data_IF_928326423224
#
_entry.id   IF_928326423224
#
_cell.length_a   1.000
_cell.length_b   1.000
_cell.length_c   1.000
_cell.angle_alpha   90.00
_cell.angle_beta   90.00
_cell.angle_gamma   90.00
#
_symmetry.space_group_name_H-M   'P 1'
#
loop_
_entity.id
_entity.type
_entity.pdbx_description
1 polymer ?
#
# COMPACT_ATOMS: atom_id res chain seq x y z
N UNK A 1 -30.81 -6.91 -75.25
CA UNK A 1 -30.14 -5.81 -74.27
C UNK A 1 -30.21 -6.05 -72.85
N UNK A 2 -29.44 -6.30 -72.19
CA UNK A 2 -28.57 -6.57 -71.07
C UNK A 2 -29.02 -5.67 -69.95
N UNK A 3 -29.46 -6.48 -68.84
CA UNK A 3 -29.32 -5.72 -67.40
C UNK A 3 -29.60 -6.80 -66.56
N UNK A 4 -28.26 -6.68 -65.56
CA UNK A 4 -28.01 -7.52 -64.71
C UNK A 4 -28.58 -7.56 -63.56
N UNK A 5 -29.20 -8.56 -62.68
CA UNK A 5 -29.13 -8.28 -61.19
C UNK A 5 -28.17 -8.82 -60.20
N UNK A 6 -28.37 -7.58 -59.58
CA UNK A 6 -27.15 -8.17 -58.64
C UNK A 6 -27.71 -7.94 -57.27
N UNK A 7 -28.51 -9.40 -56.82
CA UNK A 7 -28.51 -9.24 -55.45
C UNK A 7 -27.46 -9.04 -54.18
N UNK A 8 -27.72 -8.07 -53.79
CA UNK A 8 -26.76 -7.33 -52.60
C UNK A 8 -27.04 -8.30 -51.26
N UNK A 9 -26.17 -9.03 -50.99
CA UNK A 9 -26.37 -10.32 -50.22
C UNK A 9 -26.32 -9.08 -48.41
N UNK A 10 -27.39 -8.71 -47.99
CA UNK A 10 -27.66 -7.85 -46.96
C UNK A 10 -27.53 -9.10 -46.08
N UNK A 11 -26.15 -9.59 -45.41
CA UNK A 11 -25.99 -9.69 -43.92
C UNK A 11 -26.54 -8.87 -42.87
N UNK A 12 -27.72 -9.40 -42.08
CA UNK A 12 -27.86 -9.07 -41.04
C UNK A 12 -26.80 -9.49 -39.92
N UNK A 13 -25.69 -7.76 -40.09
CA UNK A 13 -24.98 -8.60 -38.18
C UNK A 13 -25.53 -8.10 -37.59
N UNK A 14 -25.87 -9.74 -37.09
CA UNK A 14 -26.92 -9.80 -35.91
C UNK A 14 -25.81 -10.07 -35.18
N UNK A 15 -24.68 -9.01 -35.21
CA UNK A 15 -23.95 -9.14 -33.89
C UNK A 15 -24.57 -8.91 -32.52
N UNK A 16 -25.24 -9.08 -32.24
CA UNK A 16 -25.58 -9.09 -30.87
C UNK A 16 -24.18 -9.55 -29.88
N UNK A 17 -23.14 -8.47 -29.80
CA UNK A 17 -21.95 -8.58 -29.00
C UNK A 17 -22.48 -8.72 -27.97
N UNK A 18 -22.45 -10.29 -27.16
CA UNK A 18 -22.92 -10.35 -26.08
C UNK A 18 -22.69 -9.47 -24.52
N UNK A 19 -23.27 -8.74 -24.13
CA UNK A 19 -22.94 -7.88 -22.97
C UNK A 19 -22.95 -8.45 -21.63
N UNK A 20 -22.34 -9.93 -21.61
CA UNK A 20 -22.55 -11.09 -20.49
C UNK A 20 -20.97 -11.01 -20.15
N UNK A 21 -20.01 -10.93 -20.65
CA UNK A 21 -18.38 -11.30 -20.14
C UNK A 21 -17.85 -10.44 -18.98
N UNK A 22 -18.81 -9.38 -18.95
CA UNK A 22 -18.17 -7.96 -17.72
C UNK A 22 -18.34 -9.11 -16.24
N UNK A 23 -17.21 -9.47 -15.33
CA UNK A 23 -17.32 -9.84 -13.86
C UNK A 23 -17.32 -8.28 -13.47
N UNK A 24 -18.38 -8.17 -12.35
CA UNK A 24 -18.53 -6.53 -11.49
C UNK A 24 -17.63 -7.03 -10.90
N UNK A 25 -17.03 -5.82 -10.33
CA UNK A 25 -15.74 -5.05 -9.05
C UNK A 25 -15.93 -6.06 -7.34
N UNK A 26 -16.80 -6.50 -7.31
CA UNK A 26 -17.24 -7.26 -6.30
C UNK A 26 -17.82 -6.42 -5.17
N UNK A 27 -17.91 -6.71 -4.08
CA UNK A 27 -17.85 -6.00 -2.95
C UNK A 27 -17.58 -6.86 -1.78
N UNK A 28 -16.42 -5.89 -1.32
CA UNK A 28 -15.57 -6.83 -0.10
C UNK A 28 -16.46 -6.27 1.47
N UNK A 29 -17.43 -7.43 1.60
CA UNK A 29 -18.11 -6.73 3.18
C UNK A 29 -16.67 -6.68 4.43
N UNK A 30 -16.86 -5.90 4.97
CA UNK A 30 -15.53 -6.20 6.52
C UNK A 30 -16.72 -5.64 7.43
N UNK A 31 -16.52 -6.74 8.29
CA UNK A 31 -17.56 -6.77 9.68
C UNK A 31 -16.62 -6.13 10.57
N UNK A 32 -16.74 -4.96 11.36
CA UNK A 32 -16.80 -4.06 11.97
C UNK A 32 -16.39 -4.62 13.47
N UNK A 33 -14.89 -4.97 13.58
CA UNK A 33 -14.46 -5.99 14.89
C UNK A 33 -13.76 -4.91 15.77
N UNK A 34 -13.78 -4.28 15.57
CA UNK A 34 -13.36 -2.82 16.64
C UNK A 34 -11.93 -2.74 16.18
N UNK A 35 -11.01 -1.50 16.73
CA UNK A 35 -9.55 -1.60 16.21
C UNK A 35 -8.97 -1.89 17.09
N UNK A 36 -8.04 -2.78 16.30
CA UNK A 36 -6.91 -3.29 16.71
C UNK A 36 -5.33 -2.71 15.97
N UNK A 37 -4.80 -2.10 17.20
CA UNK A 37 -3.46 -1.29 16.52
C UNK A 37 -2.27 -2.44 16.28
N UNK A 38 -1.67 -1.91 15.06
CA UNK A 38 -0.53 -2.98 14.60
C UNK A 38 0.63 -2.67 15.67
N UNK A 39 1.67 -3.78 15.48
CA UNK A 39 2.63 -3.99 16.17
C UNK A 39 3.79 -3.44 15.21
N UNK A 40 4.61 -2.31 15.28
CA UNK A 40 5.43 -1.32 14.38
C UNK A 40 6.93 -2.53 14.62
N UNK A 41 7.36 -2.58 13.88
CA UNK A 41 9.26 -3.05 13.67
C UNK A 41 9.83 -2.46 12.78
N UNK A 42 10.77 -1.76 12.71
CA UNK A 42 11.78 -0.97 11.96
C UNK A 42 12.99 -1.45 12.20
N UNK A 43 13.61 -1.89 10.67
CA UNK A 43 14.46 -2.60 10.67
C UNK A 43 15.65 -1.93 9.89
N UNK A 44 17.03 -1.85 9.96
CA UNK A 44 17.79 -1.26 9.13
C UNK A 44 18.24 -1.84 8.27
N UNK A 45 18.20 -1.65 6.83
CA UNK A 45 18.67 -2.51 5.66
C UNK A 45 20.23 -2.22 5.45
N UNK A 46 21.35 -3.42 6.14
CA UNK A 46 22.08 -3.57 6.17
C UNK A 46 23.27 -2.62 4.39
N UNK A 47 22.37 -2.79 3.86
CA UNK A 47 23.77 -2.36 2.86
C UNK A 47 23.03 -1.01 1.44
N UNK A 48 21.93 -0.19 2.00
CA UNK A 48 21.21 0.93 0.93
C UNK A 48 20.70 1.83 1.38
N UNK A 49 21.33 2.57 2.71
CA UNK A 49 20.91 3.23 3.44
C UNK A 49 19.50 3.96 4.16
N UNK A 50 18.63 2.35 3.64
CA UNK A 50 17.44 1.80 3.54
C UNK A 50 16.54 1.36 5.09
N UNK A 51 15.79 2.48 5.22
CA UNK A 51 14.80 1.87 6.93
C UNK A 51 13.40 0.84 5.77
N UNK A 52 13.18 0.13 6.93
CA UNK A 52 12.30 -0.46 6.36
C UNK A 52 10.93 -1.02 7.72
N UNK A 53 9.60 -0.30 7.58
CA UNK A 53 8.82 0.12 9.16
C UNK A 53 8.00 -1.41 8.17
N UNK A 54 7.91 -2.63 9.06
CA UNK A 54 6.94 -2.84 9.64
C UNK A 54 5.81 -3.38 10.30
N UNK A 55 4.71 -3.00 9.64
CA UNK A 55 3.70 -3.19 10.40
C UNK A 55 2.52 -4.12 10.48
N UNK A 56 1.98 -4.98 11.93
CA UNK A 56 1.57 -6.39 11.39
C UNK A 56 0.46 -6.45 12.62
N UNK A 57 -0.65 -7.25 12.29
CA UNK A 57 -1.53 -7.23 12.74
C UNK A 57 -2.93 -6.07 13.31
N UNK A 58 -2.76 -5.27 12.42
CA UNK A 58 -3.43 -4.40 12.14
C UNK A 58 -4.87 -4.18 11.60
N UNK A 59 -5.97 -3.72 12.67
CA UNK A 59 -7.42 -3.13 11.85
C UNK A 59 -7.86 -2.11 12.47
N UNK A 60 -8.68 -1.38 11.40
CA UNK A 60 -8.76 -2.05 9.76
C UNK A 60 -8.07 -1.65 9.13
N UNK A 61 -8.57 -1.83 7.52
CA UNK A 61 -7.42 -1.50 6.60
C UNK A 61 -6.69 -0.12 6.86
N UNK A 62 -7.49 0.60 6.98
CA UNK A 62 -7.10 2.19 6.47
C UNK A 62 -6.04 2.93 7.70
N UNK A 63 -5.63 1.80 8.46
CA UNK A 63 -3.85 2.24 8.69
C UNK A 63 -3.06 3.39 8.09
N UNK A 64 -2.35 4.18 8.54
CA UNK A 64 -1.02 4.84 7.51
C UNK A 64 -0.11 4.64 7.87
N UNK A 65 0.69 4.22 7.33
CA UNK A 65 2.68 4.31 7.59
C UNK A 65 2.77 5.52 7.04
N UNK A 66 3.67 6.48 7.94
CA UNK A 66 4.53 7.28 7.99
C UNK A 66 5.66 7.40 8.50
N UNK A 67 6.60 8.40 7.86
CA UNK A 67 8.10 8.31 8.60
C UNK A 67 8.04 10.09 9.08
N UNK A 68 9.11 10.10 9.83
CA UNK A 68 9.41 11.24 10.53
C UNK A 68 10.98 11.37 10.39
N UNK A 69 11.86 12.34 9.84
CA UNK A 69 13.11 12.51 10.19
C UNK A 69 13.43 13.54 11.23
N UNK A 70 14.23 13.43 12.25
CA UNK A 70 14.60 14.72 12.99
C UNK A 70 13.23 15.16 13.84
N UNK A 71 12.25 14.15 14.01
CA UNK A 71 10.87 14.77 14.24
C UNK A 71 9.85 15.25 13.43
N UNK A 72 10.47 15.55 11.89
CA UNK A 72 9.79 16.45 10.99
C UNK A 72 9.13 14.91 10.30
N UNK A 73 8.01 15.09 9.40
CA UNK A 73 7.07 14.09 8.61
C UNK A 73 7.93 14.58 7.38
N UNK A 74 8.26 13.56 6.78
CA UNK A 74 8.79 12.90 5.32
C UNK A 74 8.27 12.09 4.69
N UNK A 75 7.92 12.44 3.39
CA UNK A 75 6.85 11.56 2.07
C UNK A 75 8.63 11.67 1.07
N UNK A 76 9.99 12.06 1.52
CA UNK A 76 10.82 11.95 0.06
C UNK A 76 11.39 10.67 0.58
N UNK A 77 11.75 10.21 -0.37
CA UNK A 77 12.33 8.37 -0.26
C UNK A 77 11.11 7.45 0.44
N UNK A 78 10.16 7.87 0.68
CA UNK A 78 9.31 6.71 1.18
C UNK A 78 8.47 5.47 0.15
N UNK A 79 8.24 4.87 -0.13
CA UNK A 79 7.39 3.40 -0.30
C UNK A 79 6.77 2.81 0.47
N UNK A 80 5.93 2.67 -0.24
CA UNK A 80 4.81 1.44 0.81
C UNK A 80 4.20 0.26 0.29
N UNK A 81 4.20 -0.69 0.96
CA UNK A 81 3.90 -1.82 -0.12
C UNK A 81 2.08 -2.06 0.27
N UNK A 82 1.56 -2.85 -0.81
CA UNK A 82 0.68 -3.22 -0.38
C UNK A 82 0.00 -3.90 1.07
N UNK A 83 -0.97 -3.52 1.22
CA UNK A 83 -1.79 -4.79 2.41
C UNK A 83 -1.79 -5.98 2.37
N UNK A 84 -1.19 -6.64 3.20
CA UNK A 84 -1.61 -8.21 2.75
C UNK A 84 -2.70 -8.70 4.20
N UNK A 85 -3.71 -9.26 3.81
CA UNK A 85 -4.73 -10.05 5.00
C UNK A 85 -4.14 -11.07 5.71
N UNK A 86 -4.11 -11.44 6.32
CA UNK A 86 -3.53 -12.51 7.37
C UNK A 86 -4.34 -13.37 7.74
N UNK A 87 -4.43 -14.63 7.54
CA UNK A 87 -5.74 -15.64 8.40
C UNK A 87 -6.37 -15.80 9.51
N UNK A 88 -5.74 -14.37 9.89
CA UNK A 88 -6.78 -14.03 11.60
C UNK A 88 -7.72 -13.02 11.15
N UNK A 89 -7.58 -12.69 9.96
CA UNK A 89 -8.56 -11.10 9.37
C UNK A 89 -7.70 -10.04 9.66
N UNK A 90 -6.53 -9.80 10.24
CA UNK A 90 -6.07 -8.56 10.52
C UNK A 90 -4.78 -8.71 9.43
N UNK A 91 -4.58 -6.93 9.08
CA UNK A 91 -3.72 -6.31 8.29
C UNK A 91 -2.44 -6.20 8.77
N UNK A 92 -1.30 -6.60 7.38
CA UNK A 92 -0.23 -6.34 7.82
C UNK A 92 0.24 -5.50 6.35
N UNK A 93 1.37 -4.17 6.45
CA UNK A 93 1.67 -3.69 5.78
C UNK A 93 3.00 -3.06 5.90
N UNK A 94 4.20 -2.73 4.88
CA UNK A 94 5.29 -2.47 5.31
C UNK A 94 5.41 -1.15 4.74
N UNK A 95 6.34 -0.29 5.44
CA UNK A 95 6.74 0.97 4.41
C UNK A 95 8.85 1.07 4.43
N UNK A 96 8.91 1.50 3.74
CA UNK A 96 10.52 1.57 3.00
C UNK A 96 10.80 3.20 2.94
N UNK A 97 11.78 3.44 3.82
CA UNK A 97 12.47 4.78 3.59
C UNK A 97 13.98 4.62 3.36
N UNK A 98 14.11 5.44 2.06
CA UNK A 98 15.50 5.69 1.66
C UNK A 98 16.18 7.34 1.92
N UNK A 99 17.29 6.81 2.91
CA UNK A 99 17.77 8.14 3.38
C UNK A 99 19.45 7.78 2.69
N UNK A 100 20.09 8.97 2.64
CA UNK A 100 21.95 9.33 2.25
C UNK A 100 22.28 9.14 3.21
N UNK A 101 23.31 8.80 3.39
CA UNK A 101 24.31 8.75 4.53
C UNK A 101 24.59 9.95 5.48
N UNK A 102 24.56 11.57 4.44
CA UNK A 102 24.50 12.32 5.48
C UNK A 102 23.30 12.78 6.14
N UNK A 103 21.79 12.20 5.41
CA UNK A 103 20.90 12.60 6.28
C UNK A 103 20.48 11.26 7.57
N UNK A 104 21.03 10.18 7.58
CA UNK A 104 20.89 9.21 8.32
C UNK A 104 21.62 9.82 9.45
N UNK A 105 22.79 10.65 9.06
CA UNK A 105 23.72 11.08 10.61
C UNK A 105 23.20 11.51 11.08
N UNK A 106 22.96 12.82 10.22
CA UNK A 106 21.99 14.38 11.16
C UNK A 106 20.74 13.84 11.47
N UNK A 107 20.07 12.89 11.39
CA UNK A 107 18.75 12.86 11.54
C UNK A 107 18.24 12.78 13.08
N UNK A 108 19.47 12.49 13.59
CA UNK A 108 19.58 11.95 15.26
C UNK A 108 18.28 11.42 15.71
N UNK A 109 16.94 10.53 15.16
CA UNK A 109 16.45 10.08 15.24
C UNK A 109 15.18 10.05 13.92
N UNK A 110 14.81 8.46 13.77
CA UNK A 110 14.20 8.24 12.98
C UNK A 110 12.68 7.49 13.43
N UNK A 111 11.80 7.67 13.43
CA UNK A 111 10.40 7.51 13.97
C UNK A 111 8.97 6.71 12.50
N UNK A 112 9.33 5.72 12.58
CA UNK A 112 7.90 5.01 11.85
C UNK A 112 6.78 5.41 12.76
N UNK A 113 5.31 6.10 12.20
CA UNK A 113 4.26 5.86 12.87
C UNK A 113 2.89 5.39 11.50
N UNK A 114 2.13 4.68 12.51
CA UNK A 114 1.17 4.08 11.90
C UNK A 114 0.07 5.35 12.46
N UNK A 115 -1.07 5.81 11.66
CA UNK A 115 -1.83 6.41 11.89
C UNK A 115 -3.60 6.05 11.64
N UNK A 116 -4.47 6.33 12.41
CA UNK A 116 -5.70 5.62 12.22
C UNK A 116 -6.78 6.85 12.64
N UNK A 117 -7.25 7.55 11.72
CA UNK A 117 -8.45 8.50 12.10
C UNK A 117 -9.11 8.73 13.44
N UNK A 118 -9.08 9.31 14.37
CA UNK A 118 -9.57 9.09 15.45
C UNK A 118 -9.07 8.27 17.15
N UNK A 119 -7.65 7.94 16.50
CA UNK A 119 -6.82 7.44 16.85
C UNK A 119 -5.43 7.83 17.56
N UNK A 120 -4.83 7.75 18.68
CA UNK A 120 -3.74 8.12 19.00
C UNK A 120 -2.89 6.79 17.87
N UNK A 121 -1.47 7.62 17.58
CA UNK A 121 -0.64 6.84 16.10
C UNK A 121 0.11 6.35 17.58
N UNK A 122 0.85 5.07 16.58
CA UNK A 122 1.20 3.94 17.28
C UNK A 122 3.07 4.54 16.42
N UNK A 123 4.19 4.63 17.79
CA UNK A 123 5.28 4.84 16.31
C UNK A 123 6.46 4.12 17.52
N UNK A 124 7.01 3.97 16.50
CA UNK A 124 8.47 3.22 16.76
C UNK A 124 9.63 4.07 16.18
N UNK A 125 10.36 4.34 16.77
CA UNK A 125 11.63 5.22 16.68
C UNK A 125 12.74 4.08 16.95
N UNK A 126 14.27 4.42 15.75
CA UNK A 126 15.24 3.93 15.60
C UNK A 126 16.23 5.13 15.70
N UNK A 127 17.16 5.02 16.59
CA UNK A 127 18.49 5.80 17.02
C UNK A 127 19.50 5.42 15.47
N UNK A 128 20.07 6.70 14.82
CA UNK A 128 21.20 6.39 14.29
C UNK A 128 22.56 5.98 14.78
N UNK A 129 22.82 5.93 16.04
CA UNK A 129 24.22 5.63 16.59
C UNK A 129 23.66 4.08 17.42
N UNK A 130 22.52 3.98 17.66
CA UNK A 130 22.30 2.55 17.94
C UNK A 130 22.31 1.39 16.77
N UNK A 131 22.25 2.09 15.76
CA UNK A 131 22.84 1.13 15.00
C UNK A 131 24.46 0.54 14.31
N UNK A 132 24.80 0.56 15.14
CA UNK A 132 26.62 0.08 15.27
C UNK A 132 26.69 -0.85 14.59
N UNK A 133 27.53 -1.40 13.31
CA UNK A 133 27.91 -2.06 12.38
C UNK A 133 28.50 -3.74 13.60
#
# INVERSE_FOLDING_TARGET
>A
QLFRVQEVFVRPVNEFVSLWYTFGGGTKLIVDSGVVRPTLTVLPHQSSGTLVCLASGGFPLNWKLGWKVGGTSTSSGVSNSLEAQGTDGRYSWSSTLSLSADQWRKAGSVTCEASLSGQSPVTQTLDPDHCSE
#
